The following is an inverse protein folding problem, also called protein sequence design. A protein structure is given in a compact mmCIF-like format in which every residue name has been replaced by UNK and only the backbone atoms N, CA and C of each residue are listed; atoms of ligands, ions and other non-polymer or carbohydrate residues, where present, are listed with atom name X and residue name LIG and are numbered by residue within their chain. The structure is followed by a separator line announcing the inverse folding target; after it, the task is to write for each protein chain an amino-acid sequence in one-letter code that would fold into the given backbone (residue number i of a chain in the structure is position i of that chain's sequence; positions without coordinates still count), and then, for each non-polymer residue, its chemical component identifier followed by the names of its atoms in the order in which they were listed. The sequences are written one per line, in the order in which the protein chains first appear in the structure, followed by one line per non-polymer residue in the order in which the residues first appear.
data_IF_970397064330
#
_entry.id   IF_970397064330
#
_cell.length_a   1.000
_cell.length_b   1.000
_cell.length_c   1.000
_cell.angle_alpha   90.00
_cell.angle_beta   90.00
_cell.angle_gamma   90.00
#
_symmetry.space_group_name_H-M   'P 1'
#
loop_
_entity.id
_entity.type
_entity.pdbx_description
1 polymer ?
#
# COMPACT_ATOMS: atom_id res chain seq x y z
N UNK A 1 -32.12 -8.92 -25.75
CA UNK A 1 -31.06 -9.44 -25.72
C UNK A 1 -30.13 -8.97 -25.01
N UNK A 2 -29.57 -8.62 -24.40
CA UNK A 2 -28.48 -7.37 -24.19
C UNK A 2 -27.72 -7.85 -22.80
N UNK A 3 -26.25 -8.53 -23.44
CA UNK A 3 -25.32 -9.34 -22.66
C UNK A 3 -24.37 -8.60 -21.78
N UNK A 4 -24.79 -7.97 -20.51
CA UNK A 4 -24.01 -7.70 -19.91
C UNK A 4 -22.52 -8.05 -20.37
N UNK A 5 -21.77 -7.34 -19.95
CA UNK A 5 -20.31 -7.91 -20.06
C UNK A 5 -19.52 -8.75 -18.81
N UNK A 6 -19.65 -10.28 -19.01
CA UNK A 6 -19.06 -10.46 -17.52
C UNK A 6 -17.72 -9.86 -17.00
N UNK A 7 -18.36 -8.79 -15.70
CA UNK A 7 -17.50 -8.18 -14.93
C UNK A 7 -16.08 -8.91 -14.52
N UNK A 8 -14.82 -9.09 -15.45
CA UNK A 8 -13.52 -9.99 -14.84
C UNK A 8 -13.19 -9.59 -14.25
N UNK A 9 -13.35 -9.86 -12.49
CA UNK A 9 -12.80 -9.91 -11.68
C UNK A 9 -11.31 -10.40 -11.50
N UNK A 10 -10.19 -9.82 -11.84
CA UNK A 10 -8.82 -10.48 -11.77
C UNK A 10 -9.04 -10.63 -10.14
N UNK A 11 -8.38 -12.49 -9.66
CA UNK A 11 -8.35 -12.94 -8.35
C UNK A 11 -6.24 -12.96 -8.27
N UNK A 12 -5.57 -11.80 -7.25
CA UNK A 12 -4.55 -11.81 -7.00
C UNK A 12 -4.36 -12.42 -6.05
N UNK A 13 -3.76 -13.50 -5.22
CA UNK A 13 -3.12 -14.77 -4.82
C UNK A 13 -2.11 -14.67 -4.03
N UNK A 14 -1.08 -13.72 -4.30
CA UNK A 14 0.09 -12.90 -3.94
C UNK A 14 -0.24 -12.26 -2.70
N UNK A 15 0.33 -12.03 -2.11
CA UNK A 15 0.94 -11.00 -0.81
C UNK A 15 1.45 -9.25 -1.61
N UNK A 16 0.11 -8.76 -1.40
CA UNK A 16 0.48 -7.46 -2.10
C UNK A 16 0.92 -6.35 -0.82
N UNK A 17 1.90 -5.41 -1.03
CA UNK A 17 1.81 -4.36 -0.24
C UNK A 17 1.23 -2.93 -1.16
N UNK A 18 0.81 -2.46 -0.45
CA UNK A 18 0.14 -1.08 -0.95
C UNK A 18 0.61 0.46 -0.24
N UNK A 19 1.31 0.89 -0.74
CA UNK A 19 2.02 2.06 -0.28
C UNK A 19 1.62 3.64 -0.57
N UNK A 20 0.60 4.23 0.06
CA UNK A 20 0.26 5.30 -0.38
C UNK A 20 0.25 6.50 0.64
N UNK A 21 -0.46 7.83 0.40
CA UNK A 21 -0.73 8.51 1.19
C UNK A 21 -1.97 8.23 1.78
N UNK A 22 -2.75 9.00 3.12
CA UNK A 22 -4.45 8.82 2.82
C UNK A 22 -4.90 10.38 2.14
N UNK A 23 -6.39 10.10 1.50
CA UNK A 23 -7.11 11.29 0.69
C UNK A 23 -6.57 10.31 -0.75
N UNK A 24 -6.25 11.97 -1.41
CA UNK A 24 -6.26 12.10 -2.88
C UNK A 24 -5.67 10.44 -3.43
N UNK A 25 -4.43 10.04 -2.68
CA UNK A 25 -3.69 8.76 -3.58
C UNK A 25 -4.39 7.52 -3.06
N UNK A 26 -4.86 7.57 -2.31
CA UNK A 26 -6.09 6.55 -1.85
C UNK A 26 -6.97 6.25 -2.58
N UNK A 27 -7.59 7.31 -2.99
CA UNK A 27 -8.28 7.22 -3.95
C UNK A 27 -8.50 6.63 -5.77
N UNK A 28 -6.87 7.14 -5.54
CA UNK A 28 -6.34 6.64 -7.31
C UNK A 28 -6.12 5.05 -7.05
N UNK A 29 -5.60 4.88 -6.05
CA UNK A 29 -4.90 3.47 -5.49
C UNK A 29 -6.55 2.71 -6.11
N UNK A 30 -7.38 3.01 -5.49
CA UNK A 30 -8.88 1.95 -5.17
C UNK A 30 -9.41 2.73 -6.50
N UNK A 31 -9.12 3.41 -7.30
CA UNK A 31 -9.10 2.87 -9.00
C UNK A 31 -8.95 2.15 -9.82
N UNK A 32 -7.56 2.44 -9.47
CA UNK A 32 -6.03 1.81 -10.36
C UNK A 32 -6.64 0.06 -9.79
N UNK A 33 -7.24 -0.24 -8.83
CA UNK A 33 -7.45 -1.77 -8.37
C UNK A 33 -8.96 -2.06 -8.50
N UNK A 34 -9.59 -1.03 -9.10
CA UNK A 34 -10.97 -1.95 -9.61
C UNK A 34 -10.39 -3.32 -10.51
N UNK A 35 -11.80 -3.84 -10.21
CA UNK A 35 -11.68 -5.53 -11.01
C UNK A 35 -10.71 -6.02 -10.68
N UNK A 36 -9.83 -5.33 -9.38
CA UNK A 36 -8.92 -6.91 -9.07
C UNK A 36 -8.95 -6.88 -7.23
N UNK A 37 -9.37 -8.28 -7.26
CA UNK A 37 -9.69 -9.01 -5.87
C UNK A 37 -8.27 -9.05 -5.14
N UNK A 38 -7.76 -8.47 -3.67
CA UNK A 38 -6.70 -8.89 -3.31
C UNK A 38 -6.78 -9.88 -2.40
N UNK A 39 -6.00 -11.13 -2.16
CA UNK A 39 -6.70 -12.13 -1.38
C UNK A 39 -6.11 -11.74 0.08
N UNK A 40 -4.66 -11.14 0.02
CA UNK A 40 -3.49 -10.89 1.08
C UNK A 40 -3.17 -9.55 0.70
N UNK A 41 -2.84 -8.69 1.46
CA UNK A 41 -2.52 -7.06 1.26
C UNK A 41 -2.13 -6.11 2.50
N UNK A 42 -1.04 -5.67 2.33
CA UNK A 42 -0.61 -5.04 3.25
C UNK A 42 -0.71 -3.74 3.32
N UNK A 43 -1.38 -2.41 3.65
CA UNK A 43 -1.24 -1.61 2.94
C UNK A 43 -0.78 -0.70 4.19
N UNK A 44 0.51 -0.02 3.16
CA UNK A 44 1.56 1.27 4.25
C UNK A 44 1.04 1.99 3.90
N UNK A 45 0.87 3.08 5.22
CA UNK A 45 0.47 4.22 5.05
C UNK A 45 0.78 5.30 6.20
N UNK A 46 0.24 6.57 6.50
CA UNK A 46 0.52 7.32 7.69
C UNK A 46 -0.87 7.41 8.22
N UNK A 47 -0.71 8.20 9.74
CA UNK A 47 -1.93 8.47 10.52
C UNK A 47 -2.12 10.02 10.11
N UNK A 48 -2.89 10.27 9.31
CA UNK A 48 -3.45 11.83 9.12
C UNK A 48 -4.48 12.87 10.60
N UNK A 49 -4.80 11.80 11.47
CA UNK A 49 -5.53 11.73 12.17
C UNK A 49 -7.05 12.16 12.33
N UNK A 50 -7.40 10.86 11.16
CA UNK A 50 -8.56 10.64 11.09
C UNK A 50 -8.79 8.64 11.38
N UNK A 51 -10.14 8.66 11.69
CA UNK A 51 -10.18 6.67 12.06
C UNK A 51 -10.09 5.93 10.36
N UNK A 52 -9.40 5.43 10.32
CA UNK A 52 -9.13 4.64 9.52
C UNK A 52 -9.61 3.80 8.91
N UNK A 53 -10.59 3.85 7.37
CA UNK A 53 -11.83 2.90 7.25
C UNK A 53 -11.01 1.23 7.47
N UNK A 54 -12.46 0.69 7.50
CA UNK A 54 -12.22 -1.10 8.21
C UNK A 54 -11.22 -1.74 6.84
N UNK A 55 -10.72 -2.82 7.35
CA UNK A 55 -9.86 -3.26 5.75
C UNK A 55 -11.06 -4.67 6.07
N UNK A 56 -10.53 -4.89 4.35
CA UNK A 56 -11.07 -6.56 4.44
C UNK A 56 -10.38 -7.60 5.03
N UNK A 57 -11.12 -9.01 5.05
CA UNK A 57 -10.82 -9.96 5.75
C UNK A 57 -9.22 -10.05 4.85
N UNK A 58 -8.12 -10.65 5.20
CA UNK A 58 -6.91 -11.00 5.05
C UNK A 58 -5.72 -9.72 4.98
N UNK A 59 -6.47 -8.32 5.29
CA UNK A 59 -5.89 -6.93 5.22
C UNK A 59 -5.26 -6.97 5.97
N UNK A 60 -4.26 -5.96 6.17
CA UNK A 60 -3.42 -5.17 7.39
C UNK A 60 -3.04 -4.13 7.08
N UNK A 61 -2.81 -3.01 8.09
CA UNK A 61 -2.33 -2.23 7.94
C UNK A 61 -1.44 -1.84 8.85
N UNK A 62 -0.11 -1.10 8.16
CA UNK A 62 0.92 -0.60 8.73
C UNK A 62 1.13 0.97 8.76
N UNK A 63 1.08 1.72 9.91
CA UNK A 63 1.77 3.08 10.06
C UNK A 63 3.47 3.52 9.96
N UNK A 64 2.97 4.24 8.75
CA UNK A 64 4.88 4.85 8.80
C UNK A 64 4.73 6.50 9.43
N UNK A 65 6.21 6.82 9.46
CA UNK A 65 6.05 8.12 10.04
C UNK A 65 6.26 8.97 8.85
N UNK A 66 5.30 10.07 8.08
CA UNK A 66 5.28 11.00 7.19
C UNK A 66 7.10 11.48 7.44
N UNK A 67 7.71 11.54 6.16
CA UNK A 67 8.75 12.11 5.97
C UNK A 67 8.84 13.79 6.13
N UNK A 68 7.74 14.96 5.52
CA UNK A 68 7.46 16.29 5.41
C UNK A 68 9.19 16.53 5.60
N UNK A 69 9.85 16.37 4.30
CA UNK A 69 10.92 16.47 3.83
C UNK A 69 11.89 16.52 5.14
N UNK A 70 11.53 16.15 6.13
CA UNK A 70 13.04 16.00 7.08
C UNK A 70 14.06 14.45 7.28
N UNK A 71 15.15 14.93 7.14
CA UNK A 71 16.16 13.85 7.29
C UNK A 71 16.16 13.06 8.13
N UNK A 72 15.56 13.14 9.27
CA UNK A 72 15.37 12.20 10.62
C UNK A 72 14.13 11.35 10.89
N UNK A 73 13.17 12.18 9.66
CA UNK A 73 11.86 11.24 10.18
C UNK A 73 11.77 10.69 8.65
N UNK A 74 12.92 11.03 7.63
CA UNK A 74 12.74 9.87 6.61
C UNK A 74 13.35 8.91 6.99
N UNK A 75 14.69 8.84 7.58
CA UNK A 75 15.51 7.74 8.41
C UNK A 75 14.30 6.91 9.19
N UNK A 76 13.58 7.38 10.06
CA UNK A 76 12.70 6.61 10.71
C UNK A 76 11.35 6.23 9.91
N UNK A 77 10.87 6.77 9.00
CA UNK A 77 10.26 6.23 7.97
C UNK A 77 10.99 5.05 7.34
N UNK A 78 12.39 5.14 6.71
CA UNK A 78 13.13 3.85 6.25
C UNK A 78 13.22 2.76 6.92
N UNK A 79 12.97 2.96 8.70
CA UNK A 79 13.31 1.82 9.06
C UNK A 79 12.49 1.07 9.46
N UNK A 80 11.31 2.09 9.21
CA UNK A 80 9.78 1.28 10.07
C UNK A 80 9.44 0.37 8.42
N UNK A 81 9.75 1.00 7.28
CA UNK A 81 9.47 0.58 6.25
C UNK A 81 10.50 -0.72 5.88
N UNK A 82 11.61 -0.78 6.53
CA UNK A 82 12.01 -1.99 6.13
C UNK A 82 12.24 -3.25 7.30
N UNK A 83 11.21 -2.48 8.98
CA UNK A 83 10.78 -3.94 9.16
C UNK A 83 9.48 -4.46 8.49
N UNK A 84 8.65 -3.61 8.23
CA UNK A 84 6.98 -4.06 7.57
C UNK A 84 8.08 -4.60 6.23
N UNK A 85 8.66 -4.56 5.39
CA UNK A 85 9.31 -5.30 4.42
C UNK A 85 9.79 -6.65 4.60
N UNK A 86 10.63 -6.41 5.86
CA UNK A 86 10.91 -8.43 6.24
C UNK A 86 10.02 -8.72 7.08
N UNK A 87 9.14 -8.54 7.62
CA UNK A 87 7.97 -8.75 8.19
C UNK A 87 6.89 -9.80 7.11
N UNK A 88 6.09 -8.61 6.29
CA UNK A 88 5.25 -8.96 5.42
C UNK A 88 6.17 -10.28 3.88
N UNK A 89 6.80 -9.64 3.52
CA UNK A 89 7.94 -10.22 2.64
C UNK A 89 6.80 -10.00 1.07
N UNK A 90 6.55 -9.08 0.81
CA UNK A 90 5.37 -9.01 -0.40
C UNK A 90 6.35 -9.58 -1.54
N UNK A 91 5.43 -10.38 -2.43
CA UNK A 91 5.77 -10.27 -3.75
C UNK A 91 5.68 -9.15 -4.99
N UNK A 92 4.25 -8.28 -4.71
CA UNK A 92 4.34 -7.00 -5.50
C UNK A 92 4.39 -5.86 -4.46
N UNK A 93 4.54 -5.05 -4.82
CA UNK A 93 4.53 -3.50 -4.16
C UNK A 93 4.33 -2.24 -5.36
N UNK A 94 3.14 -1.78 -4.55
CA UNK A 94 1.98 -1.14 -5.80
C UNK A 94 1.87 0.28 -4.47
N UNK A 95 2.31 1.26 -5.60
CA UNK A 95 2.40 2.43 -5.50
C UNK A 95 2.03 3.89 -6.12
N UNK A 96 1.38 5.12 -5.54
CA UNK A 96 0.79 6.06 -6.00
C UNK A 96 1.79 7.08 -6.17
N UNK A 97 3.08 6.67 -5.85
CA UNK A 97 4.07 7.93 -6.04
C UNK A 97 4.03 9.17 -4.81
N UNK A 98 3.37 8.76 -3.71
CA UNK A 98 3.23 9.98 -2.53
C UNK A 98 5.05 9.28 -1.76
N UNK A 99 5.02 10.63 -1.71
CA UNK A 99 6.28 10.95 -0.95
C UNK A 99 6.60 9.86 0.13
N UNK A 100 5.58 9.98 1.17
CA UNK A 100 5.68 8.67 2.72
C UNK A 100 6.06 7.13 1.76
N UNK A 101 6.04 6.80 0.37
CA UNK A 101 6.27 5.57 -0.01
C UNK A 101 7.46 5.54 -0.41
N UNK A 102 8.23 6.76 -0.90
CA UNK A 102 9.84 6.03 -1.24
C UNK A 102 10.20 5.57 -0.89
N UNK A 103 10.94 5.76 0.66
CA UNK A 103 11.77 4.71 1.61
C UNK A 103 11.43 3.39 1.47
N UNK A 104 10.24 3.06 1.14
CA UNK A 104 9.44 1.76 1.13
C UNK A 104 9.98 1.37 -0.37
N UNK A 105 9.37 1.75 -1.19
CA UNK A 105 9.67 1.16 -2.47
C UNK A 105 11.44 1.27 -2.97
N UNK A 106 12.54 1.98 -2.50
CA UNK A 106 14.01 1.76 -2.66
C UNK A 106 14.04 0.64 -1.61
N UNK A 107 13.87 0.42 -0.99
CA UNK A 107 13.83 -0.89 0.46
C UNK A 107 13.25 -1.92 -0.26
N UNK A 108 12.14 -2.25 -1.11
CA UNK A 108 11.56 -2.96 -1.18
C UNK A 108 12.20 -3.19 -2.49
N UNK A 109 12.92 -2.85 -3.61
CA UNK A 109 13.80 -2.69 -4.75
C UNK A 109 15.31 -3.45 -4.27
N UNK A 110 15.88 -3.18 -2.63
CA UNK A 110 17.32 -3.81 -2.45
C UNK A 110 17.22 -5.13 -1.46
N UNK A 111 15.38 -5.53 -1.38
CA UNK A 111 14.93 -6.71 -0.55
C UNK A 111 14.70 -8.00 -1.50
N UNK A 112 14.44 -7.81 -3.15
CA UNK A 112 14.24 -8.64 -3.48
C UNK A 112 12.80 -8.07 -4.95
#
# INVERSE_FOLDING_TARGET
MSGAPADTTHIERRRVCLAYSPGGHKAELDRALAGIHLIDACHVTFDDGRPPPPLAAGHRRHLVCHPRRSVGRTLLNAWQSLAILRRERPALVISTGADVAVPFLLLARCTG
#
